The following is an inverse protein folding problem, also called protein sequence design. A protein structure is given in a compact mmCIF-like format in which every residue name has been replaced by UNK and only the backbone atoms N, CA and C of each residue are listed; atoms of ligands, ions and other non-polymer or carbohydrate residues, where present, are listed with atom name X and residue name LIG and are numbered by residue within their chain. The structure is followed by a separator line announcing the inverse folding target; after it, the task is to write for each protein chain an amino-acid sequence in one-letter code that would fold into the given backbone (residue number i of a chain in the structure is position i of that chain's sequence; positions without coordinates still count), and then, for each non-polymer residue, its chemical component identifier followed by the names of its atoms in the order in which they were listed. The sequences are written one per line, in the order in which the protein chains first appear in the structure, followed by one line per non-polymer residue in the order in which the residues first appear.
data_IF_091088162076
#
_entry.id   IF_091088162076
#
_cell.length_a   1.000
_cell.length_b   1.000
_cell.length_c   1.000
_cell.angle_alpha   90.00
_cell.angle_beta   90.00
_cell.angle_gamma   90.00
#
_symmetry.space_group_name_H-M   'P 1'
#
loop_
_entity.id
_entity.type
_entity.pdbx_description
1 polymer ?
#
# COMPACT_ATOMS: atom_id res chain seq x y z
N UNK A 1 -33.31 14.06 37.28
CA UNK A 1 -32.38 13.69 36.29
C UNK A 1 -32.45 12.99 35.67
N UNK A 2 -32.06 13.55 33.74
CA UNK A 2 -32.27 13.03 33.00
C UNK A 2 -30.49 12.80 32.14
N UNK A 3 -30.30 11.65 32.18
CA UNK A 3 -28.96 11.31 31.55
C UNK A 3 -28.63 11.30 30.71
N UNK A 4 -27.40 12.29 30.15
CA UNK A 4 -27.02 12.19 29.31
C UNK A 4 -26.35 10.83 28.78
N UNK A 5 -27.45 10.31 27.41
CA UNK A 5 -26.71 9.15 26.86
C UNK A 5 -25.54 9.94 25.78
N UNK A 6 -24.32 10.09 25.94
CA UNK A 6 -23.30 10.39 24.88
C UNK A 6 -23.61 8.73 23.94
N UNK A 7 -23.84 9.47 23.14
CA UNK A 7 -23.79 8.75 21.88
C UNK A 7 -22.80 8.13 21.94
N UNK A 8 -21.93 7.46 22.00
CA UNK A 8 -20.30 6.80 21.50
C UNK A 8 -20.48 7.08 20.36
N UNK A 9 -20.23 7.45 19.22
CA UNK A 9 -19.84 7.49 17.67
C UNK A 9 -19.52 6.07 17.29
N UNK A 10 -20.40 4.99 16.30
CA UNK A 10 -20.04 4.46 16.06
C UNK A 10 -18.62 4.16 14.91
N UNK A 11 -18.16 2.89 15.90
CA UNK A 11 -16.36 2.70 15.67
C UNK A 11 -16.44 2.50 14.01
N UNK A 12 -15.21 3.27 13.39
CA UNK A 12 -15.28 2.87 12.28
C UNK A 12 -14.80 1.85 11.64
N UNK A 13 -15.49 1.19 10.92
CA UNK A 13 -15.50 0.25 10.03
C UNK A 13 -14.86 -0.47 8.76
N UNK A 14 -13.94 -0.32 8.53
CA UNK A 14 -13.29 -0.72 7.01
C UNK A 14 -13.70 -1.29 6.18
N UNK A 15 -14.57 -2.55 6.85
CA UNK A 15 -15.16 -3.78 5.52
C UNK A 15 -16.50 -3.04 5.31
N UNK A 16 -17.28 -2.49 6.77
CA UNK A 16 -18.45 -1.96 5.73
C UNK A 16 -18.54 -0.71 4.85
N UNK A 17 -16.89 0.12 4.95
CA UNK A 17 -16.97 0.95 3.95
C UNK A 17 -16.42 0.95 2.47
N UNK A 18 -16.07 -0.58 2.99
CA UNK A 18 -15.33 -1.52 1.65
C UNK A 18 -16.52 -1.78 1.04
N UNK A 19 -17.50 -2.62 1.43
CA UNK A 19 -18.73 -3.15 1.20
C UNK A 19 -19.37 -2.00 0.01
N UNK A 20 -20.00 -0.38 1.25
CA UNK A 20 -20.30 0.65 0.30
C UNK A 20 -19.89 0.86 -1.03
N UNK A 21 -18.34 1.48 -0.74
CA UNK A 21 -17.84 1.47 -2.50
C UNK A 21 -18.01 0.59 -3.46
N UNK A 22 -18.21 -0.76 -3.07
CA UNK A 22 -18.49 -1.71 -3.82
C UNK A 22 -19.65 -1.45 -4.62
N UNK A 23 -20.87 -1.20 -3.22
CA UNK A 23 -22.77 -1.20 -3.62
C UNK A 23 -22.18 0.08 -4.59
N UNK A 24 -21.89 1.19 -4.29
CA UNK A 24 -21.51 2.53 -5.79
C UNK A 24 -21.28 2.22 -6.67
N UNK A 25 -20.14 1.15 -6.96
CA UNK A 25 -19.21 1.13 -8.62
C UNK A 25 -20.25 0.11 -8.94
N UNK A 26 -20.92 -0.81 -8.12
CA UNK A 26 -21.97 -1.61 -9.27
C UNK A 26 -23.11 -1.48 -9.45
N UNK A 27 -23.51 0.10 -8.43
CA UNK A 27 -24.83 0.99 -8.91
C UNK A 27 -24.30 1.50 -10.24
N UNK A 28 -23.41 2.20 -10.32
CA UNK A 28 -22.82 2.87 -11.43
C UNK A 28 -22.74 2.29 -12.96
N UNK A 29 -22.17 0.66 -12.40
CA UNK A 29 -21.82 0.05 -13.93
C UNK A 29 -23.50 -0.52 -14.59
N UNK A 30 -24.41 -0.53 -13.55
CA UNK A 30 -25.67 -1.18 -13.79
C UNK A 30 -25.73 -2.85 -13.69
N UNK A 31 -25.01 -3.09 -12.63
CA UNK A 31 -24.67 -4.83 -11.82
C UNK A 31 -26.19 -4.97 -11.07
N UNK A 32 -26.97 -6.29 -11.45
CA UNK A 32 -27.77 -6.76 -10.32
C UNK A 32 -27.13 -6.97 -9.32
N UNK A 33 -27.75 -7.23 -8.17
CA UNK A 33 -27.40 -7.73 -6.62
C UNK A 33 -26.28 -9.22 -6.93
N UNK A 34 -27.59 -10.07 -7.71
CA UNK A 34 -26.84 -11.29 -8.00
C UNK A 34 -25.73 -11.17 -8.65
N UNK A 35 -24.99 -10.51 -9.10
CA UNK A 35 -23.90 -10.41 -10.26
C UNK A 35 -22.40 -10.28 -9.69
N UNK A 36 -22.48 -9.45 -7.83
CA UNK A 36 -21.60 -9.10 -7.30
C UNK A 36 -21.94 -9.90 -6.04
N UNK A 37 -22.80 -10.37 -5.91
CA UNK A 37 -22.70 -10.51 -3.84
C UNK A 37 -21.79 -11.45 -3.53
N UNK A 38 -21.25 -12.19 -4.20
CA UNK A 38 -20.53 -13.17 -3.83
C UNK A 38 -18.69 -12.65 -3.45
N UNK A 39 -18.83 -11.12 -3.69
CA UNK A 39 -18.01 -10.35 -3.66
C UNK A 39 -17.95 -9.79 -2.40
N UNK A 40 -18.65 -9.59 -1.55
CA UNK A 40 -18.91 -9.77 -0.14
C UNK A 40 -18.54 -10.20 1.04
N UNK A 41 -18.53 -11.48 0.40
CA UNK A 41 -17.80 -12.38 1.44
C UNK A 41 -16.48 -13.17 0.82
N UNK A 42 -15.77 -12.77 2.10
CA UNK A 42 -14.29 -13.74 1.77
C UNK A 42 -14.56 -15.60 1.71
N UNK A 43 -13.67 -16.10 0.98
CA UNK A 43 -14.08 -17.21 0.62
C UNK A 43 -13.15 -18.33 1.78
N UNK A 44 -12.65 -17.70 2.53
CA UNK A 44 -11.74 -18.23 3.70
C UNK A 44 -11.55 -17.05 4.51
N UNK A 45 -11.40 -17.23 5.59
CA UNK A 45 -11.08 -17.09 7.36
C UNK A 45 -10.22 -17.32 8.22
N UNK A 46 -9.41 -17.29 8.60
CA UNK A 46 -8.44 -17.90 9.63
C UNK A 46 -8.21 -16.77 10.88
N UNK A 47 -8.54 -17.19 12.01
CA UNK A 47 -7.93 -16.62 13.30
C UNK A 47 -7.22 -17.22 14.11
N UNK A 48 -6.34 -17.14 14.05
CA UNK A 48 -5.04 -17.98 14.75
C UNK A 48 -4.90 -17.27 16.56
N UNK A 49 -4.32 -18.25 17.20
CA UNK A 49 -3.59 -17.46 18.83
C UNK A 49 -2.53 -18.01 18.54
N UNK A 50 -1.47 -17.50 18.56
CA UNK A 50 -0.13 -17.46 18.69
C UNK A 50 0.78 -17.40 19.84
N UNK A 51 0.66 -18.82 20.98
CA UNK A 51 1.60 -18.50 21.88
C UNK A 51 3.40 -18.63 21.63
N UNK A 52 3.97 -17.49 22.33
CA UNK A 52 5.23 -17.14 21.61
C UNK A 52 6.11 -16.86 23.26
N UNK A 53 6.97 -18.18 23.32
CA UNK A 53 8.01 -17.72 24.55
C UNK A 53 8.51 -16.79 24.54
N UNK A 54 8.72 -15.99 25.38
CA UNK A 54 9.62 -14.64 25.50
C UNK A 54 10.95 -15.12 25.88
N UNK A 55 12.09 -13.51 25.76
CA UNK A 55 12.91 -13.81 26.08
C UNK A 55 13.23 -14.06 27.70
N UNK A 56 12.31 -13.43 28.40
CA UNK A 56 12.40 -13.57 29.87
C UNK A 56 12.01 -15.51 30.39
N UNK A 57 11.66 -15.88 29.35
CA UNK A 57 10.69 -17.29 29.91
C UNK A 57 9.15 -17.58 30.05
N UNK A 58 8.77 -16.37 29.78
CA UNK A 58 7.28 -16.07 30.02
C UNK A 58 6.79 -16.25 28.42
N UNK A 59 5.29 -16.63 28.39
CA UNK A 59 4.79 -17.21 27.79
C UNK A 59 3.78 -15.69 27.04
N UNK A 60 3.81 -15.42 26.22
CA UNK A 60 2.56 -14.22 25.02
C UNK A 60 1.98 -15.11 24.77
N UNK A 61 0.66 -14.88 24.03
CA UNK A 61 -0.30 -15.04 23.13
C UNK A 61 -0.62 -14.09 22.19
N UNK A 62 -0.30 -14.06 20.99
CA UNK A 62 -1.00 -13.23 19.97
C UNK A 62 -2.06 -13.24 19.10
N UNK A 63 -2.70 -12.21 18.71
CA UNK A 63 -3.95 -12.96 18.08
C UNK A 63 -3.43 -12.50 15.81
N UNK A 64 -3.58 -13.42 15.61
CA UNK A 64 -3.41 -13.17 14.13
C UNK A 64 -4.34 -13.73 13.05
N UNK A 65 -4.43 -13.27 11.78
CA UNK A 65 -5.20 -13.63 10.93
C UNK A 65 -4.72 -13.92 9.41
N UNK A 66 -5.51 -14.62 8.53
CA UNK A 66 -5.11 -14.71 7.38
C UNK A 66 -6.40 -14.88 6.70
N UNK A 67 -6.66 -13.97 5.66
CA UNK A 67 -8.37 -13.96 4.54
C UNK A 67 -7.98 -14.16 3.80
N UNK A 68 -8.61 -15.01 2.71
CA UNK A 68 -8.74 -15.11 1.51
C UNK A 68 -9.84 -14.85 0.79
N UNK A 69 -9.99 -13.17 0.17
CA UNK A 69 -11.37 -13.02 -0.39
C UNK A 69 -12.04 -13.59 -1.59
N UNK A 70 -10.97 -13.81 -2.58
CA UNK A 70 -11.26 -14.92 -3.66
C UNK A 70 -10.62 -15.18 -4.09
N UNK A 71 -10.34 -16.60 -4.54
CA UNK A 71 -9.42 -17.16 -5.58
C UNK A 71 -9.39 -17.60 -7.16
N UNK A 72 -10.68 -16.89 -7.54
CA UNK A 72 -11.14 -16.92 -8.87
C UNK A 72 -10.29 -16.95 -10.07
N UNK A 73 -9.54 -15.85 -9.34
CA UNK A 73 -8.76 -15.24 -11.02
C UNK A 73 -7.26 -15.89 -10.45
N UNK A 74 -6.69 -16.77 -9.93
CA UNK A 74 -5.63 -17.65 -9.20
C UNK A 74 -5.19 -17.88 -7.55
N UNK A 75 -4.25 -17.76 -7.63
CA UNK A 75 -3.82 -17.91 -5.86
C UNK A 75 -3.97 -16.38 -5.50
N UNK A 76 -4.48 -16.92 -4.01
CA UNK A 76 -4.64 -15.59 -3.17
C UNK A 76 -3.28 -14.67 -2.92
N UNK A 77 -3.40 -13.50 -3.14
CA UNK A 77 -2.33 -12.55 -3.25
C UNK A 77 -2.33 -11.54 -1.80
N UNK A 78 -1.33 -11.08 -0.71
CA UNK A 78 -1.64 -10.05 -0.05
C UNK A 78 -0.40 -10.00 0.92
N UNK A 79 -0.27 -8.91 1.41
CA UNK A 79 0.83 -8.45 2.79
C UNK A 79 0.59 -9.15 4.04
N UNK A 80 1.16 -8.85 4.53
CA UNK A 80 0.99 -9.06 5.99
C UNK A 80 1.21 -8.17 6.93
N UNK A 81 0.49 -7.70 7.47
CA UNK A 81 0.51 -6.50 8.65
C UNK A 81 1.22 -6.97 10.15
N UNK A 82 1.77 -6.38 10.83
CA UNK A 82 1.78 -6.41 12.70
C UNK A 82 1.96 -4.73 12.84
N UNK A 83 0.57 -4.94 13.49
CA UNK A 83 -0.05 -3.49 13.93
C UNK A 83 -0.61 -4.01 15.15
N UNK A 84 -0.31 -3.23 16.55
CA UNK A 84 -1.29 -3.14 17.43
C UNK A 84 -2.95 -3.11 17.17
N UNK A 85 -2.86 -2.07 16.71
CA UNK A 85 -4.87 -1.89 16.02
C UNK A 85 -5.36 -2.96 15.23
N UNK A 86 -4.25 -3.89 14.17
CA UNK A 86 -4.60 -5.15 13.61
C UNK A 86 -6.01 -6.11 14.31
N UNK A 87 -7.21 -5.90 12.95
CA UNK A 87 -8.54 -6.71 13.62
C UNK A 87 -8.91 -7.69 12.39
N UNK A 88 -9.98 -8.27 12.63
CA UNK A 88 -10.68 -8.93 11.20
C UNK A 88 -11.23 -8.39 10.34
N UNK A 89 -11.67 -7.33 10.82
CA UNK A 89 -12.76 -6.46 9.22
C UNK A 89 -11.86 -5.46 8.59
N UNK A 90 -10.56 -4.85 9.23
CA UNK A 90 -9.30 -4.45 8.64
C UNK A 90 -8.79 -5.36 7.68
N UNK A 91 -8.80 -6.69 8.38
CA UNK A 91 -7.98 -7.58 7.28
C UNK A 91 -9.05 -7.70 6.41
N UNK A 92 -10.12 -8.35 6.49
CA UNK A 92 -11.34 -8.60 5.57
C UNK A 92 -11.41 -7.73 4.26
N UNK A 93 -10.98 -6.18 4.95
CA UNK A 93 -11.32 -4.96 3.61
C UNK A 93 -9.97 -4.98 3.24
N UNK A 94 -8.91 -5.51 3.82
CA UNK A 94 -7.59 -5.36 3.08
C UNK A 94 -7.56 -6.44 2.19
N UNK A 95 -8.01 -7.70 2.17
CA UNK A 95 -8.21 -8.58 1.34
C UNK A 95 -9.21 -8.57 0.40
N UNK A 96 -9.90 -7.63 0.41
CA UNK A 96 -10.95 -7.56 -1.24
C UNK A 96 -10.36 -6.67 -1.20
N UNK A 97 -9.95 -5.55 -1.31
CA UNK A 97 -8.79 -4.58 -2.17
C UNK A 97 -8.10 -5.44 -2.96
N UNK A 98 -7.30 -6.29 -2.28
CA UNK A 98 -6.67 -6.91 -2.97
C UNK A 98 -6.80 -7.87 -4.36
N UNK A 99 -8.22 -8.30 -4.16
CA UNK A 99 -8.67 -8.69 -5.39
C UNK A 99 -8.62 -7.58 -6.47
N UNK A 100 -9.51 -6.80 -5.79
CA UNK A 100 -9.48 -5.58 -7.13
C UNK A 100 -8.72 -5.06 -7.68
N UNK A 101 -7.54 -4.84 -6.67
CA UNK A 101 -6.44 -4.17 -7.27
C UNK A 101 -5.34 -5.47 -8.12
N UNK A 102 -5.33 -6.47 -8.04
CA UNK A 102 -5.23 -7.73 -9.19
C UNK A 102 -5.49 -7.79 -10.19
N UNK A 103 -6.95 -7.29 -9.93
CA UNK A 103 -7.90 -7.70 -10.79
C UNK A 103 -7.85 -6.22 -12.09
N UNK A 104 -7.75 -4.93 -11.63
CA UNK A 104 -7.52 -3.59 -11.98
C UNK A 104 -6.20 -4.04 -13.09
N UNK A 105 -5.05 -4.66 -12.34
CA UNK A 105 -4.22 -4.32 -13.47
C UNK A 105 -3.46 -5.99 -13.64
N UNK A 106 -4.86 -6.47 -14.23
CA UNK A 106 -4.79 -7.75 -14.99
C UNK A 106 -3.75 -8.96 -14.45
N UNK A 107 -3.23 -9.49 -13.23
CA UNK A 107 -2.64 -10.15 -13.04
C UNK A 107 -3.13 -11.57 -12.61
N UNK A 108 -2.62 -12.34 -12.84
CA UNK A 108 -3.52 -14.19 -12.29
C UNK A 108 -3.39 -14.53 -11.09
N UNK A 109 -3.96 -13.12 -9.88
CA UNK A 109 -4.09 -13.47 -8.69
C UNK A 109 -5.28 -13.20 -8.36
N UNK A 110 -5.58 -13.67 -7.06
CA UNK A 110 -6.99 -13.46 -6.60
C UNK A 110 -6.20 -12.65 -5.35
N UNK A 111 -7.36 -12.31 -4.30
CA UNK A 111 -7.13 -11.48 -2.99
C UNK A 111 -6.99 -11.93 -1.68
N UNK A 112 -5.96 -11.75 -0.52
CA UNK A 112 -5.96 -11.94 0.60
C UNK A 112 -5.28 -10.82 1.54
N UNK A 113 -4.95 -11.18 2.69
CA UNK A 113 -4.61 -10.30 3.48
C UNK A 113 -4.21 -11.14 5.18
N UNK A 114 -3.15 -10.97 5.72
CA UNK A 114 -2.83 -11.38 6.61
C UNK A 114 -2.27 -10.27 7.86
N UNK A 115 -2.65 -10.67 9.12
CA UNK A 115 -2.32 -9.63 10.29
C UNK A 115 -1.62 -10.25 11.43
N UNK A 116 -1.03 -9.85 12.36
CA UNK A 116 -0.84 -10.23 13.56
C UNK A 116 -1.47 -8.53 14.32
N UNK A 117 -2.23 -8.98 15.76
CA UNK A 117 -2.07 -7.99 16.78
C UNK A 117 -0.79 -7.66 17.67
N UNK A 118 0.05 -7.08 16.93
CA UNK A 118 0.86 -7.05 17.58
C UNK A 118 1.70 -5.51 17.69
N UNK A 119 2.39 -4.77 18.98
CA UNK A 119 3.43 -3.87 18.30
C UNK A 119 4.90 -4.27 18.08
N UNK A 120 5.84 -4.36 17.14
CA UNK A 120 6.51 -5.06 16.88
C UNK A 120 8.05 -4.40 17.24
N UNK A 121 7.50 -3.17 17.98
CA UNK A 121 8.79 -2.12 18.69
C UNK A 121 9.13 -3.03 20.05
N UNK A 122 7.68 -3.48 20.75
CA UNK A 122 8.33 -3.72 21.72
C UNK A 122 8.71 -5.28 22.06
N UNK A 123 9.41 -5.58 20.46
CA UNK A 123 9.45 -7.29 20.67
C UNK A 123 11.19 -7.15 20.47
N UNK A 124 11.76 -8.49 20.77
CA UNK A 124 13.34 -8.21 20.60
C UNK A 124 13.49 -8.68 19.41
N UNK A 125 14.61 -9.27 18.17
CA UNK A 125 14.50 -9.72 17.18
C UNK A 125 14.32 -11.51 16.97
N UNK A 126 14.55 -11.79 18.05
CA UNK A 126 14.28 -13.20 18.36
C UNK A 126 12.91 -13.36 18.31
N UNK A 127 12.44 -12.45 19.28
CA UNK A 127 10.97 -12.98 19.59
C UNK A 127 9.84 -12.14 18.64
N UNK A 128 10.47 -11.42 17.56
CA UNK A 128 9.74 -11.19 16.58
C UNK A 128 9.89 -12.68 15.43
N UNK A 129 11.16 -13.03 15.10
CA UNK A 129 11.30 -14.29 14.79
C UNK A 129 10.65 -15.51 15.12
N UNK A 130 10.08 -15.70 16.23
CA UNK A 130 9.34 -16.90 17.13
C UNK A 130 8.27 -16.21 16.98
N UNK A 131 7.75 -15.46 16.74
CA UNK A 131 6.67 -14.98 16.75
C UNK A 131 6.29 -15.01 14.99
N UNK A 132 7.08 -15.24 14.18
CA UNK A 132 6.45 -14.80 12.96
C UNK A 132 6.74 -16.03 12.13
N UNK A 133 7.52 -16.87 12.69
CA UNK A 133 7.36 -18.57 12.20
C UNK A 133 6.24 -19.32 13.04
N UNK A 134 5.97 -18.76 14.44
CA UNK A 134 4.84 -19.85 14.73
C UNK A 134 3.46 -19.19 14.11
N UNK A 135 3.47 -18.09 13.55
CA UNK A 135 2.31 -17.19 13.05
C UNK A 135 2.15 -18.54 11.60
N UNK A 136 3.37 -19.00 10.73
CA UNK A 136 3.56 -18.85 9.56
C UNK A 136 3.17 -20.66 9.73
N UNK A 137 3.69 -21.13 10.34
CA UNK A 137 3.20 -22.80 10.85
C UNK A 137 1.71 -22.71 11.14
N UNK A 138 0.85 -22.11 11.55
CA UNK A 138 -0.22 -21.81 12.00
C UNK A 138 -1.26 -21.29 10.90
N UNK A 139 -0.55 -20.77 9.86
CA UNK A 139 -1.49 -20.08 8.29
C UNK A 139 -1.17 -21.13 7.30
N UNK A 140 -0.06 -22.50 7.60
CA UNK A 140 0.19 -23.33 6.85
C UNK A 140 -0.48 -24.37 5.89
N UNK A 141 -1.75 -24.63 6.06
CA UNK A 141 -3.00 -24.69 5.46
C UNK A 141 -3.39 -24.16 4.25
N UNK A 142 -3.53 -22.81 4.47
CA UNK A 142 -3.84 -21.75 3.63
C UNK A 142 -2.99 -21.34 2.58
N UNK A 143 -1.90 -21.21 3.07
CA UNK A 143 -0.31 -20.58 2.06
C UNK A 143 0.15 -21.98 1.29
N UNK A 144 0.91 -20.77 0.42
CA UNK A 144 1.49 -21.83 -0.83
C UNK A 144 1.48 -21.23 -1.91
N UNK A 145 2.38 -21.76 -3.03
CA UNK A 145 2.60 -20.86 -4.34
C UNK A 145 1.71 -21.19 -5.00
N UNK A 146 1.06 -22.22 -4.89
CA UNK A 146 -0.42 -22.48 -5.56
C UNK A 146 -1.89 -22.21 -5.23
N UNK A 147 -1.48 -21.26 -3.85
CA UNK A 147 -2.79 -21.32 -3.03
C UNK A 147 -2.66 -19.92 -2.43
N UNK A 148 -1.99 -19.44 -1.85
CA UNK A 148 -1.97 -17.60 -1.18
C UNK A 148 -0.43 -17.37 -0.99
N UNK A 149 0.19 -16.55 -1.53
CA UNK A 149 1.34 -15.89 -1.60
C UNK A 149 1.56 -14.34 -0.86
N UNK A 150 1.73 -14.89 1.25
CA UNK A 150 2.12 -13.48 1.35
C UNK A 150 2.99 -12.60 0.73
N UNK A 151 3.26 -11.19 1.39
CA UNK A 151 4.05 -10.54 0.88
C UNK A 151 4.62 -9.91 2.26
N UNK A 152 4.96 -8.63 2.22
CA UNK A 152 5.47 -7.62 2.75
C UNK A 152 4.39 -6.76 3.29
N UNK A 153 4.23 -6.10 4.33
CA UNK A 153 3.23 -4.57 4.80
C UNK A 153 3.82 -4.18 5.61
N UNK A 154 2.67 -2.81 6.56
CA UNK A 154 3.24 -2.34 7.89
C UNK A 154 3.79 -3.55 8.44
N UNK A 155 5.14 -2.87 9.08
CA UNK A 155 6.01 -3.41 9.82
C UNK A 155 6.23 -4.61 9.50
N UNK A 156 6.42 -5.48 8.48
CA UNK A 156 6.91 -6.68 7.80
C UNK A 156 8.29 -5.79 6.72
N UNK A 157 9.46 -6.90 6.34
CA UNK A 157 10.38 -6.58 6.03
C UNK A 157 10.71 -7.83 5.12
N UNK A 158 11.79 -8.03 4.11
CA UNK A 158 12.08 -9.13 3.68
C UNK A 158 12.68 -10.19 4.39
N UNK A 159 13.02 -9.42 5.60
CA UNK A 159 13.93 -10.66 6.18
C UNK A 159 12.86 -11.41 7.06
N UNK A 160 11.71 -11.28 7.22
CA UNK A 160 10.55 -11.49 7.85
C UNK A 160 10.11 -12.73 6.82
N UNK A 161 9.70 -11.88 5.67
CA UNK A 161 9.39 -13.12 4.75
C UNK A 161 10.47 -14.06 4.47
N UNK A 162 11.77 -13.90 4.67
CA UNK A 162 12.65 -15.03 4.52
C UNK A 162 12.58 -16.19 5.73
N UNK A 163 12.24 -15.78 7.11
CA UNK A 163 11.22 -16.40 7.80
C UNK A 163 10.08 -16.88 7.87
N UNK A 164 9.43 -16.35 6.53
CA UNK A 164 7.81 -17.28 6.11
C UNK A 164 8.68 -18.60 5.46
N UNK A 165 9.19 -17.97 4.22
CA UNK A 165 9.66 -18.91 3.43
C UNK A 165 10.45 -20.40 4.02
N UNK A 166 11.18 -20.06 5.25
CA UNK A 166 12.25 -20.79 5.56
C UNK A 166 11.37 -21.89 6.04
N UNK A 167 10.47 -21.17 6.79
CA UNK A 167 9.34 -21.99 7.96
C UNK A 167 8.46 -23.00 6.76
N UNK A 168 8.33 -22.29 6.04
CA UNK A 168 7.21 -23.10 5.28
C UNK A 168 7.88 -24.16 4.65
N UNK A 169 9.13 -24.36 3.73
CA UNK A 169 10.22 -24.68 3.19
C UNK A 169 10.36 -26.03 4.37
N UNK A 170 10.78 -25.67 5.78
CA UNK A 170 10.85 -27.08 6.51
C UNK A 170 9.90 -27.85 6.60
N UNK A 171 8.49 -27.49 6.86
CA UNK A 171 7.44 -28.50 6.63
C UNK A 171 6.89 -29.29 5.37
N UNK A 172 7.79 -28.40 4.18
CA UNK A 172 7.82 -29.39 2.94
C UNK A 172 9.02 -30.45 2.73
N UNK A 173 10.01 -30.19 3.25
CA UNK A 173 11.03 -30.91 3.59
C UNK A 173 11.95 -30.75 2.27
N UNK A 174 11.58 -29.17 1.55
CA UNK A 174 12.73 -28.48 0.31
C UNK A 174 11.96 -27.38 0.18
N UNK A 175 13.23 -26.52 -0.44
CA UNK A 175 13.06 -24.84 -0.41
C UNK A 175 12.21 -24.60 -1.56
N UNK A 176 10.85 -23.88 -0.79
CA UNK A 176 10.07 -23.18 -1.88
C UNK A 176 9.48 -21.82 -1.70
N UNK A 177 10.62 -21.30 -2.83
CA UNK A 177 11.16 -19.62 -2.83
C UNK A 177 9.88 -19.33 -3.10
N UNK A 178 9.09 -19.31 -4.38
CA UNK A 178 7.39 -18.98 -4.27
C UNK A 178 6.22 -18.85 -3.45
N UNK A 179 6.71 -19.53 -1.96
CA UNK A 179 5.73 -19.33 -1.38
C UNK A 179 5.39 -17.70 -0.67
N UNK A 180 6.41 -16.97 -1.06
CA UNK A 180 6.72 -15.64 -0.96
C UNK A 180 6.93 -14.61 -1.89
N UNK A 181 6.59 -13.64 -1.90
CA UNK A 181 6.87 -12.63 -2.69
C UNK A 181 7.70 -10.95 -1.71
N UNK A 182 8.64 -10.42 -1.98
CA UNK A 182 9.13 -9.15 -1.58
C UNK A 182 10.04 -9.70 -0.25
N UNK A 183 10.70 -10.82 -0.30
CA UNK A 183 12.26 -11.51 -0.01
C UNK A 183 12.96 -11.11 0.05
N UNK A 184 14.32 -11.58 0.55
CA UNK A 184 15.53 -10.92 -0.32
C UNK A 184 16.36 -11.06 -1.50
N UNK A 185 17.21 -10.18 -2.16
CA UNK A 185 17.58 -11.02 -3.92
C UNK A 185 18.47 -12.01 -3.67
N UNK A 186 18.76 -12.29 -2.54
CA UNK A 186 20.13 -13.07 -2.24
C UNK A 186 19.12 -14.72 -2.12
N UNK A 187 18.07 -14.75 -1.72
CA UNK A 187 16.79 -16.37 -1.94
C UNK A 187 15.76 -15.93 -3.21
N UNK A 188 16.19 -15.19 -4.11
CA UNK A 188 14.97 -14.78 -5.12
C UNK A 188 14.32 -14.04 -4.99
N UNK A 189 14.18 -13.03 -4.54
CA UNK A 189 13.67 -11.70 -4.21
C UNK A 189 14.45 -10.62 -5.83
N UNK A 190 12.88 -9.78 -6.11
CA UNK A 190 13.52 -9.38 -7.31
C UNK A 190 13.43 -8.20 -7.12
N UNK A 191 14.74 -7.99 -8.02
CA UNK A 191 15.46 -6.13 -8.13
C UNK A 191 14.10 -5.41 -8.13
N UNK A 192 14.45 -3.99 -8.09
CA UNK A 192 13.74 -2.64 -8.10
C UNK A 192 12.36 -3.00 -6.99
N UNK A 193 12.00 -3.87 -6.30
CA UNK A 193 10.88 -3.44 -5.61
C UNK A 193 10.78 -2.45 -4.97
N UNK A 194 11.92 -2.43 -4.30
CA UNK A 194 11.78 -1.14 -3.28
C UNK A 194 11.08 0.07 -3.78
N UNK A 195 11.58 0.74 -5.52
CA UNK A 195 10.77 1.47 -6.11
C UNK A 195 9.68 1.27 -6.88
N UNK A 196 9.24 0.13 -6.59
CA UNK A 196 8.02 -0.38 -8.01
C UNK A 196 6.92 0.33 -7.56
N UNK A 197 5.94 0.54 -6.29
CA UNK A 197 5.55 1.47 -5.98
C UNK A 197 4.99 2.41 -7.08
N UNK A 198 6.26 3.69 -6.18
CA UNK A 198 6.71 5.46 -6.85
C UNK A 198 6.60 4.81 -8.35
N UNK A 199 7.52 4.00 -8.78
CA UNK A 199 7.33 3.88 -10.70
C UNK A 199 5.80 3.79 -11.09
N UNK A 200 5.21 2.62 -10.15
CA UNK A 200 3.73 2.46 -11.11
C UNK A 200 3.10 3.68 -10.91
N UNK A 201 3.10 4.74 -9.82
CA UNK A 201 2.83 6.04 -9.63
C UNK A 201 2.95 6.86 -10.92
N UNK A 202 4.31 7.06 -11.01
CA UNK A 202 5.02 7.70 -12.01
C UNK A 202 4.25 7.86 -13.43
N UNK A 203 4.08 5.97 -13.58
CA UNK A 203 3.63 5.77 -14.99
C UNK A 203 2.14 5.88 -15.13
N UNK A 204 1.23 5.95 -14.42
CA UNK A 204 -0.10 6.24 -14.25
C UNK A 204 -0.14 7.86 -14.37
N UNK A 205 0.77 8.77 -13.71
CA UNK A 205 0.84 9.88 -13.93
C UNK A 205 1.25 10.84 -15.48
N UNK A 206 1.78 10.17 -15.86
CA UNK A 206 2.23 10.54 -17.41
C UNK A 206 1.01 10.00 -18.04
N UNK A 207 0.76 9.04 -17.86
CA UNK A 207 -0.65 8.40 -18.71
C UNK A 207 -1.88 8.95 -18.45
N UNK A 208 -2.14 9.92 -17.57
CA UNK A 208 -3.38 10.52 -16.87
C UNK A 208 -3.32 12.03 -17.77
N UNK A 209 -1.56 12.40 -17.54
CA UNK A 209 -1.36 13.45 -18.12
C UNK A 209 -1.45 13.91 -19.82
N UNK A 210 -0.83 12.68 -20.22
CA UNK A 210 -1.06 12.33 -21.96
C UNK A 210 -2.41 12.49 -22.55
N UNK A 211 -3.23 11.56 -21.67
CA UNK A 211 -4.76 11.34 -21.91
C UNK A 211 -5.34 13.11 -21.76
N UNK A 212 -5.17 13.90 -20.78
CA UNK A 212 -5.57 15.40 -20.51
C UNK A 212 -5.27 16.06 -21.36
N UNK A 213 -3.47 16.33 -22.22
CA UNK A 213 -2.92 16.79 -23.29
C UNK A 213 -1.98 17.67 -22.40
N UNK A 214 -1.95 17.41 -21.67
CA UNK A 214 -0.65 17.98 -20.65
C UNK A 214 0.61 17.10 -20.63
N UNK A 215 1.64 18.03 -21.41
CA UNK A 215 3.25 18.00 -21.41
C UNK A 215 3.77 17.50 -20.27
N UNK A 216 4.32 16.35 -20.21
CA UNK A 216 4.88 15.86 -18.99
C UNK A 216 5.78 16.84 -18.27
N UNK A 217 6.82 17.60 -19.25
CA UNK A 217 7.92 18.51 -19.03
C UNK A 217 7.23 20.23 -18.69
N UNK A 218 5.62 19.84 -18.71
CA UNK A 218 5.48 21.09 -18.26
C UNK A 218 4.43 21.11 -16.68
N UNK A 219 3.80 19.89 -16.25
CA UNK A 219 3.49 19.68 -15.46
C UNK A 219 3.94 19.70 -14.46
N UNK A 220 3.19 20.71 -12.80
CA UNK A 220 3.34 20.72 -12.10
C UNK A 220 2.77 20.11 -10.96
N UNK A 221 3.71 19.49 -10.32
CA UNK A 221 3.44 18.29 -9.01
C UNK A 221 3.44 18.44 -7.71
N UNK A 222 2.60 18.73 -7.14
CA UNK A 222 2.56 18.43 -5.67
C UNK A 222 2.30 16.67 -4.92
N UNK A 223 3.33 17.03 -3.84
CA UNK A 223 3.87 14.81 -2.98
C UNK A 223 3.50 15.55 -1.77
N UNK A 224 2.68 14.83 -1.32
CA UNK A 224 2.26 14.66 0.39
C UNK A 224 2.76 13.26 0.32
N UNK A 225 4.00 13.37 1.34
CA UNK A 225 4.92 12.00 1.97
C UNK A 225 6.10 11.74 0.99
N UNK A 226 7.25 11.73 1.78
CA UNK A 226 8.43 11.97 0.80
C UNK A 226 9.18 10.52 1.54
N UNK A 227 7.94 9.52 2.03
CA UNK A 227 8.72 8.05 2.49
C UNK A 227 8.79 7.26 1.13
N UNK A 228 9.26 6.06 1.12
CA UNK A 228 9.22 5.20 0.06
C UNK A 228 8.58 5.24 -0.87
N UNK A 229 7.49 5.45 -1.29
CA UNK A 229 6.79 5.50 -2.31
C UNK A 229 6.51 7.00 -2.87
N UNK A 230 6.27 8.18 -2.39
CA UNK A 230 6.53 9.60 -2.64
C UNK A 230 7.70 9.98 -2.96
N UNK A 231 8.31 9.34 -2.50
CA UNK A 231 10.18 9.32 -3.10
C UNK A 231 10.46 9.40 -3.87
N UNK A 232 10.13 8.05 -3.85
CA UNK A 232 10.46 7.36 -5.14
C UNK A 232 9.65 8.13 -6.65
N UNK A 233 8.48 8.07 -6.43
CA UNK A 233 7.27 9.08 -7.33
C UNK A 233 8.05 10.35 -7.61
N UNK A 234 8.73 10.80 -6.56
CA UNK A 234 9.36 12.22 -7.12
C UNK A 234 10.45 12.32 -7.73
N UNK A 235 11.31 11.14 -7.52
CA UNK A 235 12.45 10.86 -8.48
C UNK A 235 11.67 10.55 -9.86
N UNK A 236 11.36 9.86 -9.90
CA UNK A 236 10.76 8.95 -11.40
C UNK A 236 10.19 10.28 -12.04
N UNK A 237 9.38 10.82 -11.39
CA UNK A 237 8.50 11.92 -12.48
C UNK A 237 9.41 13.12 -12.71
N UNK A 238 10.81 13.47 -11.62
CA UNK A 238 11.60 14.86 -11.97
C UNK A 238 12.62 14.13 -12.89
N UNK A 239 13.20 12.85 -13.08
CA UNK A 239 14.02 12.14 -13.99
C UNK A 239 13.04 12.48 -15.73
N UNK A 240 11.59 12.16 -15.64
CA UNK A 240 10.74 12.46 -16.57
C UNK A 240 10.54 13.70 -16.63
N UNK A 241 11.04 14.76 -16.33
CA UNK A 241 11.05 16.21 -16.44
C UNK A 241 9.75 16.93 -15.85
N UNK A 242 9.10 16.27 -15.00
CA UNK A 242 7.73 16.90 -14.44
C UNK A 242 8.45 17.98 -13.04
N UNK A 243 8.06 18.95 -13.23
CA UNK A 243 8.39 19.90 -11.90
C UNK A 243 7.39 20.16 -10.79
N UNK A 244 8.30 19.15 -9.71
CA UNK A 244 7.86 18.99 -8.27
C UNK A 244 8.46 20.21 -7.81
N UNK A 245 6.74 20.91 -7.39
CA UNK A 245 7.10 22.39 -6.73
C UNK A 245 6.80 22.14 -5.13
N UNK A 246 6.39 21.28 -4.46
CA UNK A 246 5.63 20.64 -3.45
C UNK A 246 5.55 19.55 -3.04
N UNK A 247 6.46 19.23 -1.84
CA UNK A 247 6.40 18.18 -0.87
C UNK A 247 6.33 18.50 0.07
N UNK A 248 6.20 16.94 1.20
CA UNK A 248 6.26 17.29 2.80
C UNK A 248 6.56 15.66 3.23
N UNK A 249 6.37 15.71 4.02
CA UNK A 249 6.63 14.47 5.30
C UNK A 249 5.69 14.98 6.79
N UNK A 250 6.16 13.93 7.65
CA UNK A 250 5.51 14.27 9.08
C UNK A 250 5.85 15.39 9.53
N UNK A 251 6.73 16.12 9.25
CA UNK A 251 7.47 17.49 10.02
C UNK A 251 7.05 18.88 9.05
N UNK A 252 6.50 18.73 8.01
CA UNK A 252 5.64 20.10 7.55
C UNK A 252 5.88 19.77 5.77
N UNK A 253 5.95 20.95 4.85
CA UNK A 253 6.07 20.85 3.71
C UNK A 253 7.01 21.50 3.29
N UNK A 254 7.68 21.50 2.23
CA UNK A 254 8.53 22.90 1.05
C UNK A 254 8.06 23.15 -0.30
N UNK A 255 7.71 24.38 -0.33
CA UNK A 255 7.37 24.87 -1.86
C UNK A 255 8.33 25.81 -2.73
N UNK A 256 8.82 24.91 -3.94
CA UNK A 256 9.40 25.87 -4.91
C UNK A 256 8.39 26.06 -6.26
N UNK A 257 8.11 27.55 -6.44
CA UNK A 257 7.56 27.37 -7.87
C UNK A 257 8.07 27.25 -8.99
N UNK A 258 9.33 27.36 -9.32
CA UNK A 258 10.56 26.85 -10.49
C UNK A 258 10.67 25.48 -10.33
N UNK A 259 9.77 24.83 -8.85
CA UNK A 259 10.44 23.34 -8.70
C UNK A 259 11.41 22.87 -8.33
N UNK A 260 11.91 22.26 -7.31
CA UNK A 260 12.68 21.38 -6.29
C UNK A 260 13.40 20.53 -6.79
N UNK A 261 15.05 21.07 -6.50
CA UNK A 261 16.22 19.73 -6.99
C UNK A 261 15.64 18.86 -6.39
N UNK A 262 15.09 17.94 -6.26
CA UNK A 262 14.24 16.38 -6.02
C UNK A 262 15.94 15.01 -5.70
N UNK A 263 16.71 15.78 -6.40
CA UNK A 263 18.12 14.90 -6.32
C UNK A 263 18.85 15.50 -4.89
N UNK A 264 18.70 16.25 -4.61
CA UNK A 264 19.67 17.31 -3.53
C UNK A 264 18.57 17.14 -2.35
N UNK A 265 17.71 17.00 -2.33
CA UNK A 265 16.23 16.50 -1.44
C UNK A 265 16.33 15.35 -1.07
N UNK A 266 16.81 14.36 -1.89
CA UNK A 266 16.41 12.61 -2.03
C UNK A 266 17.61 12.64 -1.14
N UNK A 267 18.89 13.30 -1.74
CA UNK A 267 20.10 13.16 -0.97
C UNK A 267 20.38 13.57 0.37
N UNK A 268 19.76 14.66 0.80
CA UNK A 268 19.72 15.09 2.22
C UNK A 268 19.02 14.50 2.99
N UNK A 269 17.33 13.73 2.27
CA UNK A 269 16.58 13.08 3.33
C UNK A 269 17.17 11.89 3.28
N UNK A 270 18.29 11.22 2.63
CA UNK A 270 18.93 10.27 2.71
C UNK A 270 20.00 10.21 4.60
N UNK A 271 20.51 11.60 4.47
CA UNK A 271 21.34 11.58 5.75
C UNK A 271 19.72 11.41 7.16
N UNK A 272 19.07 11.02 7.23
CA UNK A 272 18.50 10.96 8.11
C UNK A 272 17.32 12.04 9.06
N UNK A 273 17.79 13.38 8.08
CA UNK A 273 16.93 14.50 8.34
C UNK A 273 16.00 14.89 8.08
N UNK A 274 14.82 15.48 8.28
CA UNK A 274 13.66 15.66 8.22
C UNK A 274 12.69 16.81 6.92
N UNK A 275 12.43 17.31 6.30
CA UNK A 275 11.87 18.27 5.19
C UNK A 275 11.61 19.67 6.35
N UNK A 276 11.63 19.81 7.49
CA UNK A 276 11.17 20.94 8.40
C UNK A 276 12.95 21.80 8.58
N UNK A 277 14.09 20.84 8.35
CA UNK A 277 15.70 21.09 8.37
C UNK A 277 16.36 21.32 7.07
N UNK A 278 15.60 21.30 6.28
CA UNK A 278 16.08 21.60 4.79
C UNK A 278 15.74 22.64 4.48
N UNK A 279 16.91 23.46 4.05
CA UNK A 279 17.08 24.54 3.86
C UNK A 279 18.09 24.93 1.74
N UNK A 280 17.34 26.06 1.41
CA UNK A 280 17.87 26.35 0.16
C UNK A 280 17.26 26.99 -0.41
N UNK A 281 18.00 28.51 -1.46
CA UNK A 281 17.33 29.50 -2.15
C UNK A 281 16.22 29.07 -2.60
N UNK A 282 15.41 30.19 -2.20
CA UNK A 282 14.08 30.26 -2.81
C UNK A 282 13.19 29.31 -2.63
N UNK A 283 12.93 28.36 -1.44
CA UNK A 283 12.65 26.97 -0.72
C UNK A 283 11.49 27.85 0.26
N UNK A 284 10.34 27.81 0.16
CA UNK A 284 10.02 28.09 1.42
C UNK A 284 9.26 26.44 2.03
N UNK A 285 8.85 27.10 3.23
CA UNK A 285 8.12 26.10 4.35
C UNK A 285 7.00 26.26 4.89
N UNK A 286 6.17 25.21 4.07
CA UNK A 286 4.43 25.31 4.43
C UNK A 286 4.07 24.18 5.18
N UNK A 287 2.81 24.22 5.37
CA UNK A 287 2.49 23.10 6.19
C UNK A 287 2.09 22.22 5.66
N UNK A 288 1.27 21.21 5.81
CA UNK A 288 0.80 19.71 5.47
C UNK A 288 -0.55 19.47 4.23
N UNK A 289 -0.95 20.53 4.66
CA UNK A 289 -2.44 21.74 4.40
C UNK A 289 -1.94 22.20 2.75
N UNK A 290 -0.81 22.99 3.03
CA UNK A 290 -0.66 24.07 1.90
C UNK A 290 -0.22 23.23 0.58
N UNK A 291 0.34 21.83 0.83
CA UNK A 291 1.10 20.82 0.00
C UNK A 291 -0.46 19.98 -0.52
N UNK A 292 -1.42 19.89 -0.16
CA UNK A 292 -2.61 19.42 -0.34
C UNK A 292 -3.68 19.99 -1.30
N UNK A 293 -3.36 21.36 -0.79
CA UNK A 293 -4.06 22.29 -1.68
C UNK A 293 -3.29 23.62 -2.38
N UNK A 294 -2.02 23.21 -2.84
CA UNK A 294 -1.23 23.41 -3.62
C UNK A 294 -2.07 24.03 -5.09
N UNK A 295 -1.90 24.99 -6.08
CA UNK A 295 -2.27 25.37 -6.89
C UNK A 295 -1.09 24.74 -8.47
N UNK A 296 -1.74 23.17 -8.51
CA UNK A 296 -0.96 22.32 -9.41
C UNK A 296 -1.77 21.80 -10.28
N UNK A 297 -0.82 21.05 -11.72
CA UNK A 297 -1.77 20.23 -12.26
C UNK A 297 -2.15 18.47 -12.08
N UNK A 298 -1.31 18.08 -10.81
CA UNK A 298 -1.01 16.67 -10.33
C UNK A 298 -0.90 17.30 -8.78
N UNK A 299 -2.02 16.50 -7.80
CA UNK A 299 -1.51 16.02 -6.64
C UNK A 299 -1.32 14.55 -6.44
N UNK A 300 0.01 14.12 -5.48
CA UNK A 300 0.13 12.84 -4.93
C UNK A 300 -0.13 13.12 -3.88
N UNK A 301 -1.18 12.19 -3.09
CA UNK A 301 -1.33 11.95 -1.21
C UNK A 301 -0.49 10.46 -1.41
N UNK A 302 0.67 10.42 -1.02
CA UNK A 302 1.26 9.37 -0.22
C UNK A 302 1.71 8.96 1.09
N UNK A 303 1.03 9.79 1.71
CA UNK A 303 1.36 10.08 2.89
C UNK A 303 0.69 8.59 3.75
N UNK A 304 -0.49 8.68 4.19
CA UNK A 304 -1.45 7.87 5.05
C UNK A 304 -2.81 8.14 4.49
N UNK A 305 -3.87 7.24 4.87
CA UNK A 305 -4.93 7.07 4.80
C UNK A 305 -5.58 8.12 5.17
N UNK A 306 -7.06 8.75 4.63
CA UNK A 306 -8.05 9.94 5.45
C UNK A 306 -7.23 11.20 5.15
N UNK A 307 -6.35 11.26 4.44
CA UNK A 307 -5.52 12.91 3.88
C UNK A 307 -6.60 13.25 3.77
N UNK A 308 -7.25 13.57 2.19
CA UNK A 308 -8.17 14.40 1.77
C UNK A 308 -9.04 14.04 2.28
N UNK A 309 -9.87 14.98 3.13
CA UNK A 309 -11.35 14.86 3.77
C UNK A 309 -12.07 15.95 3.63
N UNK A 310 -13.43 16.07 3.50
CA UNK A 310 -14.51 16.81 3.18
C UNK A 310 -14.27 18.33 3.33
N UNK A 311 -13.41 18.49 4.10
CA UNK A 311 -13.13 19.88 4.73
C UNK A 311 -11.66 20.20 3.45
N UNK A 312 -10.77 19.39 2.96
CA UNK A 312 -9.74 19.83 2.68
C UNK A 312 -9.92 19.56 0.87
N UNK A 313 -11.10 18.72 0.41
CA UNK A 313 -11.68 18.67 -0.54
C UNK A 313 -12.15 19.59 -1.18
N UNK A 314 -12.73 20.35 -0.68
CA UNK A 314 -13.38 21.80 -1.06
C UNK A 314 -12.22 23.31 -1.43
N UNK A 315 -11.23 23.00 -0.56
CA UNK A 315 -9.95 23.41 -1.17
C UNK A 315 -8.86 23.12 -2.33
N UNK A 316 -9.07 22.08 -2.69
CA UNK A 316 -8.38 21.29 -3.77
C UNK A 316 -8.21 22.04 -4.79
N UNK A 317 -7.24 22.52 -5.38
CA UNK A 317 -7.18 23.47 -6.65
C UNK A 317 -6.23 22.71 -7.68
N UNK A 318 -5.91 20.94 -7.37
CA UNK A 318 -5.03 20.47 -8.70
C UNK A 318 -6.35 19.38 -9.46
N UNK A 319 -6.19 20.00 -10.53
CA UNK A 319 -6.96 18.68 -11.39
C UNK A 319 -6.78 17.61 -11.60
N UNK A 320 -5.78 16.92 -11.43
CA UNK A 320 -5.49 15.56 -10.80
C UNK A 320 -5.43 14.69 -9.55
N UNK A 321 -5.88 14.28 -9.21
CA UNK A 321 -5.18 13.32 -8.05
C UNK A 321 -5.03 12.15 -8.46
N UNK A 322 -3.66 11.84 -7.85
CA UNK A 322 -3.16 10.51 -8.47
C UNK A 322 -2.61 9.60 -6.89
N UNK A 323 -3.76 8.29 -6.41
CA UNK A 323 -3.38 8.53 -4.85
C UNK A 323 -2.36 7.10 -5.05
N UNK A 324 -1.44 7.38 -4.06
CA UNK A 324 0.09 6.98 -3.95
C UNK A 324 -0.12 6.07 -2.64
N UNK A 325 -0.95 6.37 -1.70
CA UNK A 325 -1.38 5.86 -0.78
C UNK A 325 -2.45 5.22 -0.57
N UNK A 326 -2.65 4.31 -0.05
CA UNK A 326 -3.73 3.38 0.15
C UNK A 326 -5.34 4.12 1.05
N UNK A 327 -6.01 4.74 0.04
CA UNK A 327 -7.54 5.19 0.33
C UNK A 327 -7.17 6.39 1.31
N UNK A 328 -6.24 7.58 0.61
CA UNK A 328 -6.24 8.41 0.85
C UNK A 328 -7.25 9.74 1.28
N UNK A 329 -8.38 9.51 0.88
CA UNK A 329 -9.21 10.36 0.23
C UNK A 329 -10.48 9.31 0.39
N UNK A 330 -11.25 10.09 1.44
CA UNK A 330 -12.56 10.11 2.22
C UNK A 330 -13.45 9.77 1.34
N UNK A 331 -14.68 9.01 1.40
CA UNK A 331 -16.35 8.86 0.41
C UNK A 331 -16.76 10.41 0.33
N UNK A 332 -16.85 10.92 1.56
CA UNK A 332 -17.68 12.19 1.20
C UNK A 332 -16.86 12.94 0.19
N UNK A 333 -15.51 13.18 0.73
CA UNK A 333 -14.46 14.00 -0.23
C UNK A 333 -14.57 13.74 -1.56
N UNK A 334 -14.61 12.07 -1.93
CA UNK A 334 -14.75 11.70 -3.40
C UNK A 334 -15.84 12.46 -3.76
N UNK A 335 -16.93 12.38 -3.40
CA UNK A 335 -17.92 13.22 -3.90
C UNK A 335 -17.96 14.34 -4.66
N UNK A 336 -17.39 15.41 -3.33
CA UNK A 336 -17.19 16.65 -3.44
C UNK A 336 -15.75 16.86 -4.88
N UNK A 337 -14.80 16.29 -5.19
CA UNK A 337 -13.80 15.99 -5.92
C UNK A 337 -14.42 15.67 -7.53
N UNK A 338 -15.41 14.96 -7.14
CA UNK A 338 -16.06 14.58 -8.24
C UNK A 338 -17.01 16.00 -9.29
N UNK A 339 -18.01 16.46 -8.49
CA UNK A 339 -18.66 17.34 -8.25
C UNK A 339 -18.01 18.61 -8.85
N UNK A 340 -16.50 18.78 -8.45
CA UNK A 340 -15.73 19.86 -9.24
C UNK A 340 -14.67 19.42 -10.48
N UNK A 341 -15.22 18.28 -11.04
CA UNK A 341 -14.54 17.83 -12.02
C UNK A 341 -13.19 17.74 -12.06
N UNK A 342 -12.49 17.13 -11.01
CA UNK A 342 -11.50 16.39 -10.18
C UNK A 342 -10.94 15.33 -10.94
N UNK A 343 -9.75 15.11 -11.43
CA UNK A 343 -10.05 13.55 -11.89
C UNK A 343 -9.32 12.76 -10.94
N UNK A 344 -10.09 11.68 -10.52
CA UNK A 344 -9.14 11.32 -9.54
C UNK A 344 -8.51 9.39 -10.29
N UNK A 345 -7.37 9.26 -10.52
CA UNK A 345 -7.02 8.32 -10.42
C UNK A 345 -6.48 7.21 -9.58
N UNK A 346 -7.29 6.14 -8.87
CA UNK A 346 -7.22 5.42 -7.55
C UNK A 346 -6.37 4.72 -7.26
N UNK A 347 -6.23 4.54 -5.77
CA UNK A 347 -5.03 3.96 -5.04
C UNK A 347 -4.72 2.27 -5.82
N UNK A 348 -5.87 1.89 -5.74
CA UNK A 348 -6.07 0.39 -6.71
C UNK A 348 -5.41 0.31 -7.86
N UNK A 349 -5.45 1.24 -8.88
CA UNK A 349 -4.87 1.50 -9.87
C UNK A 349 -2.91 1.81 -9.59
N UNK A 350 -3.22 3.10 -9.00
CA UNK A 350 -2.10 4.09 -8.88
C UNK A 350 -0.88 3.32 -8.02
N UNK A 351 -1.21 2.76 -7.13
CA UNK A 351 -0.26 2.12 -6.17
C UNK A 351 0.50 0.90 -6.95
N UNK A 352 -0.76 0.16 -8.01
CA UNK A 352 -0.42 -1.45 -7.70
C UNK A 352 1.08 -2.16 -8.33
N UNK A 353 1.87 -0.82 -8.83
CA UNK A 353 3.40 -1.51 -9.46
C UNK A 353 3.72 -2.39 -8.23
N UNK A 354 3.55 -2.39 -7.28
CA UNK A 354 4.27 -3.56 -6.25
C UNK A 354 3.63 -4.97 -6.06
N UNK A 355 2.49 -4.89 -6.17
CA UNK A 355 1.94 -6.39 -6.77
C UNK A 355 2.01 -6.75 -8.49
N UNK A 356 2.44 -5.41 -8.96
CA UNK A 356 2.92 -6.26 -10.81
C UNK A 356 4.68 -6.99 -10.28
N UNK A 357 4.93 -6.18 -9.39
CA UNK A 357 6.81 -6.33 -9.45
C UNK A 357 6.60 -7.58 -9.02
N UNK A 358 5.73 -8.17 -7.62
CA UNK A 358 5.53 -9.63 -6.95
C UNK A 358 4.73 -10.22 -7.74
N UNK A 359 4.12 -9.92 -8.73
CA UNK A 359 4.30 -11.42 -10.34
C UNK A 359 5.39 -11.63 -10.80
N UNK A 360 6.04 -10.95 -10.94
CA UNK A 360 7.15 -11.48 -11.35
C UNK A 360 8.21 -11.65 -10.62
N UNK A 361 8.55 -11.88 -9.33
CA UNK A 361 9.46 -12.50 -8.77
C UNK A 361 8.29 -14.01 -8.14
N UNK A 362 6.97 -14.19 -8.46
CA UNK A 362 6.82 -15.34 -8.18
C UNK A 362 7.17 -16.41 -9.53
N UNK A 363 6.25 -15.59 -10.61
CA UNK A 363 6.69 -16.29 -11.82
C UNK A 363 8.27 -16.86 -12.06
N UNK A 364 8.90 -15.95 -11.67
CA UNK A 364 10.48 -15.86 -12.23
C UNK A 364 11.71 -17.86 -11.63
N UNK A 365 10.89 -18.09 -10.04
CA UNK A 365 11.71 -19.34 -9.72
C UNK A 365 11.03 -20.71 -10.40
N UNK A 366 10.14 -20.27 -11.19
CA UNK A 366 8.96 -21.48 -12.37
C UNK A 366 9.69 -21.41 -13.41
N UNK A 367 10.11 -20.56 -14.09
CA UNK A 367 11.05 -20.39 -15.21
C UNK A 367 12.07 -20.85 -14.61
N UNK A 368 12.70 -22.39 -15.23
CA UNK A 368 14.10 -22.29 -14.98
C UNK A 368 14.34 -22.40 -17.18
N UNK A 369 15.17 -20.94 -16.42
CA UNK A 369 16.36 -20.55 -17.02
C UNK A 369 16.68 -18.93 -17.11
N UNK A 370 17.63 -18.66 -16.84
CA UNK A 370 18.70 -17.60 -17.57
C UNK A 370 18.34 -16.66 -16.15
N UNK A 371 19.53 -16.26 -16.06
CA UNK A 371 19.98 -15.23 -15.04
C UNK A 371 20.83 -13.94 -16.33
N UNK A 372 19.02 -13.48 -16.90
CA UNK A 372 19.35 -12.14 -17.20
C UNK A 372 18.16 -11.61 -16.43
N UNK A 373 18.08 -10.38 -15.12
CA UNK A 373 17.00 -9.49 -15.04
C UNK A 373 16.19 -9.33 -16.40
N UNK A 374 15.03 -9.22 -16.11
CA UNK A 374 13.87 -8.39 -16.84
C UNK A 374 14.38 -6.79 -16.84
N UNK A 375 15.27 -6.25 -17.83
CA UNK A 375 15.13 -5.10 -18.32
C UNK A 375 13.39 -4.85 -18.35
N UNK A 376 12.69 -4.23 -17.15
CA UNK A 376 11.35 -3.33 -17.37
C UNK A 376 12.08 -1.67 -17.98
N UNK A 377 11.34 -2.49 -19.41
CA UNK A 377 11.53 -1.37 -20.35
C UNK A 377 10.09 -0.43 -20.05
#
# INVERSE_FOLDING_TARGET
MRGLIINMGEKYNPYEDMLKSMEEAADLLGLEKDDYEVLKYPERELKVSIPVEMDDGSIRVFEGYRIQHSSSRGPCKGGIRYHEDVDMNEVKALSAWMTFKCAVVNIPYGGAKGGVKVNPRELSHGELKRLTRRYTAMILPLIGPEKDIPAPDINTNPEIMGWIMDTYSMFKGYTVPGVVTGKPVEIGGSLGRKDATGRGVMLMTKEILQRQGIPVSEASIAIQGMGNVGGAAARELYLEGCRIVAVSDVTGGIYQESGLDVEKLSAFLQTGKMIEDYREDGVRHITNREVLISDVDVLIPAAMENQITEEVAGSIKARIIVEAANGPTTSEADKILNSENIIVVPDILANAGGVVVSYFEWVAPRTVVSTCPPRIM
#
